data_IF_815804793870
#
_entry.id   IF_815804793870
#
_cell.length_a   1.000
_cell.length_b   1.000
_cell.length_c   1.000
_cell.angle_alpha   90.00
_cell.angle_beta   90.00
_cell.angle_gamma   90.00
#
_symmetry.space_group_name_H-M   'P 1'
#
loop_
_entity.id
_entity.type
_entity.pdbx_description
1 polymer ?
#
# COMPACT_ATOMS: atom_id res chain seq x y z
N UNK A 1 -31.86 8.22 -0.10
CA UNK A 1 -31.76 7.30 0.69
C UNK A 1 -33.20 7.53 1.49
N UNK A 2 -34.23 6.66 1.97
CA UNK A 2 -35.12 6.70 2.94
C UNK A 2 -34.47 6.43 4.50
N UNK A 3 -35.22 7.03 5.16
CA UNK A 3 -34.86 6.95 6.46
C UNK A 3 -34.21 5.64 7.06
N UNK A 4 -34.97 4.53 6.45
CA UNK A 4 -34.85 3.12 7.47
C UNK A 4 -33.37 3.04 6.47
N UNK A 5 -32.49 3.00 5.40
CA UNK A 5 -31.49 3.56 4.51
C UNK A 5 -30.75 3.82 5.72
N UNK A 6 -30.82 5.26 5.59
CA UNK A 6 -30.09 6.51 6.85
C UNK A 6 -29.94 5.99 8.15
N UNK A 7 -30.48 5.22 8.78
CA UNK A 7 -30.42 4.17 10.19
C UNK A 7 -29.82 3.46 9.78
N UNK A 8 -29.96 2.67 9.03
CA UNK A 8 -29.04 1.15 8.53
C UNK A 8 -27.74 1.59 8.40
N UNK A 9 -27.73 2.56 7.67
CA UNK A 9 -25.47 3.02 7.10
C UNK A 9 -25.35 4.47 8.02
N UNK A 10 -26.04 4.50 9.21
CA UNK A 10 -25.38 5.46 10.33
C UNK A 10 -24.96 4.73 11.62
N UNK A 11 -23.57 4.79 11.52
CA UNK A 11 -22.55 4.38 13.04
C UNK A 11 -22.15 5.17 13.75
N UNK A 12 -21.59 5.42 14.80
CA UNK A 12 -20.80 6.46 15.56
C UNK A 12 -19.18 5.31 15.88
N UNK A 13 -18.13 6.62 15.94
CA UNK A 13 -17.37 6.33 16.32
C UNK A 13 -16.82 6.00 17.66
N UNK A 14 -15.81 5.32 17.38
CA UNK A 14 -14.86 4.89 19.27
C UNK A 14 -15.57 6.23 20.30
N UNK A 15 -14.85 7.17 19.53
CA UNK A 15 -15.34 8.60 20.40
C UNK A 15 -16.74 9.52 20.06
N UNK A 16 -17.49 8.70 19.86
CA UNK A 16 -18.99 9.27 19.60
C UNK A 16 -19.64 10.25 18.30
N UNK A 17 -18.44 10.63 17.68
CA UNK A 17 -19.11 11.13 16.19
C UNK A 17 -20.17 10.17 15.44
N UNK A 18 -20.91 10.62 14.37
CA UNK A 18 -21.18 10.68 13.76
C UNK A 18 -20.43 10.10 12.31
N UNK A 19 -20.20 8.79 11.95
CA UNK A 19 -19.94 8.17 10.97
C UNK A 19 -20.41 7.16 9.97
N UNK A 20 -20.62 6.70 9.07
CA UNK A 20 -20.74 5.87 8.24
C UNK A 20 -20.74 4.66 7.58
N UNK A 21 -21.31 3.15 7.68
CA UNK A 21 -20.81 2.16 6.96
C UNK A 21 -20.48 1.54 5.68
N UNK A 22 -20.88 2.84 4.82
CA UNK A 22 -20.58 2.78 3.38
C UNK A 22 -20.73 4.42 2.86
N UNK A 23 -20.00 4.27 1.73
CA UNK A 23 -20.41 5.70 0.64
C UNK A 23 -21.50 5.62 -0.23
N UNK A 24 -22.12 4.90 0.08
CA UNK A 24 -23.18 4.44 -1.22
C UNK A 24 -22.14 3.89 -2.27
N UNK A 25 -21.21 3.75 -2.71
CA UNK A 25 -20.48 3.19 -3.53
C UNK A 25 -19.70 1.87 -3.11
N UNK A 26 -19.88 0.79 -3.72
CA UNK A 26 -19.37 -0.90 -3.05
C UNK A 26 -17.71 -0.39 -3.22
N UNK A 27 -17.00 0.03 -4.21
CA UNK A 27 -16.02 0.60 -4.51
C UNK A 27 -14.92 1.06 -3.68
N UNK A 28 -15.54 2.28 -3.40
CA UNK A 28 -15.18 3.00 -2.90
C UNK A 28 -15.00 2.43 -1.25
N UNK A 29 -16.44 2.11 -0.80
CA UNK A 29 -16.02 1.32 0.21
C UNK A 29 -15.25 0.45 0.53
N UNK A 30 -14.77 -0.65 -0.71
CA UNK A 30 -13.42 -1.39 -0.05
C UNK A 30 -12.08 -0.42 -0.64
N UNK A 31 -11.73 0.45 -1.60
CA UNK A 31 -10.61 1.44 -1.58
C UNK A 31 -10.70 1.96 -0.44
N UNK A 32 -11.87 2.42 0.60
CA UNK A 32 -11.34 3.35 1.47
C UNK A 32 -11.46 3.00 3.07
N UNK A 33 -12.03 1.06 2.54
CA UNK A 33 -11.75 0.47 4.23
C UNK A 33 -10.77 -0.39 4.00
N UNK A 34 -9.65 -0.26 3.05
CA UNK A 34 -8.97 -1.36 2.26
C UNK A 34 -7.98 -2.17 3.77
N UNK A 35 -7.88 -1.46 4.63
CA UNK A 35 -6.89 -2.04 5.88
C UNK A 35 -8.41 -3.04 6.88
N UNK A 36 -8.73 -2.41 6.97
CA UNK A 36 -10.48 -2.87 7.35
C UNK A 36 -10.60 -4.86 6.74
N UNK A 37 -10.70 -4.27 5.26
CA UNK A 37 -11.21 -5.63 4.81
C UNK A 37 -9.60 -6.71 4.67
N UNK A 38 -8.43 -5.90 4.70
CA UNK A 38 -7.22 -6.81 4.75
C UNK A 38 -7.64 -7.93 6.37
N UNK A 39 -7.74 -8.01 7.23
CA UNK A 39 -8.37 -8.52 8.27
C UNK A 39 -9.61 -9.19 8.23
N UNK A 40 -11.22 -8.36 7.64
CA UNK A 40 -12.32 -8.86 7.53
C UNK A 40 -12.54 -9.61 6.45
N UNK A 41 -11.96 -10.50 5.84
CA UNK A 41 -12.38 -10.90 4.57
C UNK A 41 -13.41 -11.02 4.20
N UNK A 42 -14.69 -11.68 5.20
CA UNK A 42 -15.91 -12.10 5.55
C UNK A 42 -16.87 -10.86 5.29
N UNK A 43 -16.62 -10.22 5.32
CA UNK A 43 -17.36 -9.00 5.29
C UNK A 43 -17.29 -7.92 4.18
N UNK A 44 -16.39 -8.40 2.74
CA UNK A 44 -15.97 -7.76 1.92
C UNK A 44 -17.28 -7.92 1.10
N UNK A 45 -17.75 -6.33 0.36
CA UNK A 45 -18.68 -6.09 -0.31
C UNK A 45 -18.59 -6.90 -2.00
N UNK A 46 -19.55 -7.92 -2.32
CA UNK A 46 -19.73 -8.76 -3.63
C UNK A 46 -19.29 -7.40 -4.36
N UNK A 47 -18.54 -7.57 -5.18
CA UNK A 47 -18.53 -6.72 -6.53
C UNK A 47 -18.56 -7.35 -7.71
N UNK A 48 -19.20 -6.94 -9.03
CA UNK A 48 -19.65 -7.15 -10.21
C UNK A 48 -18.78 -8.03 -11.01
N UNK A 49 -19.42 -9.05 -11.72
CA UNK A 49 -18.62 -10.24 -12.92
C UNK A 49 -18.75 -9.01 -13.87
N UNK A 50 -18.19 -8.08 -13.69
CA UNK A 50 -18.12 -7.69 -15.55
C UNK A 50 -16.70 -7.02 -15.62
N UNK A 51 -16.19 -5.97 -16.78
CA UNK A 51 -14.77 -5.51 -16.78
C UNK A 51 -14.26 -4.76 -15.42
N UNK A 52 -15.32 -3.56 -15.44
CA UNK A 52 -15.49 -2.95 -14.26
C UNK A 52 -14.68 -3.29 -12.76
N UNK A 53 -15.30 -4.69 -12.07
CA UNK A 53 -14.85 -5.55 -11.17
C UNK A 53 -14.05 -6.18 -11.66
N UNK A 54 -13.51 -6.70 -12.63
CA UNK A 54 -12.48 -7.21 -13.19
C UNK A 54 -10.56 -6.59 -12.81
N UNK A 55 -11.21 -5.34 -13.54
CA UNK A 55 -10.21 -4.39 -13.15
C UNK A 55 -10.21 -4.09 -11.92
N UNK A 56 -10.92 -3.66 -11.33
CA UNK A 56 -10.84 -3.65 -9.96
C UNK A 56 -9.75 -4.18 -8.75
N UNK A 57 -10.50 -5.35 -8.94
CA UNK A 57 -9.66 -6.28 -8.53
C UNK A 57 -8.60 -6.82 -8.82
N UNK A 58 -8.13 -7.13 -10.08
CA UNK A 58 -6.98 -6.95 -10.45
C UNK A 58 -6.00 -5.62 -9.92
N UNK A 59 -6.50 -4.35 -10.06
CA UNK A 59 -6.28 -3.26 -9.35
C UNK A 59 -5.21 -3.17 -7.78
N UNK A 60 -6.40 -4.07 -6.69
CA UNK A 60 -6.40 -4.05 -5.58
C UNK A 60 -5.53 -5.22 -5.44
N UNK A 61 -4.93 -6.57 -5.96
CA UNK A 61 -4.04 -7.39 -6.02
C UNK A 61 -2.79 -7.20 -6.58
N UNK A 62 -2.80 -6.10 -7.76
CA UNK A 62 -1.12 -6.00 -7.91
C UNK A 62 -0.22 -4.84 -7.20
N UNK A 63 0.90 -5.61 -6.81
CA UNK A 63 1.48 -4.52 -5.93
C UNK A 63 2.61 -3.61 -6.97
N UNK A 64 2.69 -3.88 -8.28
CA UNK A 64 3.37 -2.90 -8.89
C UNK A 64 2.89 -1.94 -9.84
N UNK A 65 1.35 -1.87 -9.87
CA UNK A 65 0.74 -0.63 -10.37
C UNK A 65 -0.44 -0.34 -9.62
N UNK A 66 -1.03 -1.12 -8.84
CA UNK A 66 -2.09 -1.33 -8.17
C UNK A 66 -2.08 -1.21 -6.51
N UNK A 67 -2.90 -1.26 -5.44
CA UNK A 67 -2.63 -1.44 -3.94
C UNK A 67 -1.50 -2.24 -3.35
N UNK A 68 -2.02 -3.43 -3.75
CA UNK A 68 -0.71 -4.55 -3.35
C UNK A 68 -1.45 -5.39 -2.45
N UNK A 69 -2.38 -5.38 -2.23
CA UNK A 69 -3.58 -6.35 -0.82
C UNK A 69 -3.61 -7.68 -1.26
N UNK A 70 -2.72 -8.12 -0.97
CA UNK A 70 -3.23 -10.25 -1.48
C UNK A 70 -4.30 -10.82 -1.08
N UNK A 71 -4.41 -10.65 0.31
CA UNK A 71 -5.49 -11.22 0.65
C UNK A 71 -6.89 -10.94 0.47
N UNK A 72 -7.26 -9.90 0.59
CA UNK A 72 -8.30 -9.01 -0.29
C UNK A 72 -8.62 -9.17 -1.90
N UNK A 73 -7.08 -8.72 -2.35
CA UNK A 73 -7.23 -9.13 -3.66
C UNK A 73 -7.67 -10.02 -4.46
N UNK A 74 -7.43 -11.37 -3.73
CA UNK A 74 -7.92 -13.29 -3.90
C UNK A 74 -9.09 -13.03 -4.07
N UNK A 75 -10.06 -12.58 -2.81
CA UNK A 75 -11.48 -12.63 -2.63
C UNK A 75 -12.30 -11.96 -4.00
N UNK A 76 -12.07 -10.70 -3.64
CA UNK A 76 -12.09 -9.89 -4.99
C UNK A 76 -12.17 -10.51 -6.34
N UNK A 77 -10.89 -11.07 -6.45
CA UNK A 77 -10.66 -11.53 -7.96
C UNK A 77 -11.40 -13.33 -8.08
N UNK A 78 -11.84 -13.83 -6.94
CA UNK A 78 -13.16 -14.86 -7.15
C UNK A 78 -13.88 -13.96 -7.37
N UNK A 79 -14.68 -13.13 -6.72
CA UNK A 79 -15.98 -12.94 -6.94
C UNK A 79 -16.38 -12.28 -8.33
N UNK A 80 -14.81 -12.04 -8.89
CA UNK A 80 -15.31 -10.87 -10.55
C UNK A 80 -15.42 -11.87 -10.89
N UNK A 81 -14.62 -13.20 -10.94
CA UNK A 81 -14.53 -14.30 -11.94
C UNK A 81 -13.33 -14.36 -12.85
N UNK A 82 -12.22 -13.72 -12.43
CA UNK A 82 -11.30 -13.44 -13.48
C UNK A 82 -10.45 -14.55 -13.79
N UNK A 83 -10.55 -14.36 -15.14
CA UNK A 83 -9.53 -15.40 -15.87
C UNK A 83 -8.11 -16.00 -15.49
N UNK A 84 -7.95 -17.19 -15.72
CA UNK A 84 -6.30 -17.78 -15.09
C UNK A 84 -5.25 -16.80 -15.34
N UNK A 85 -5.30 -16.04 -16.37
CA UNK A 85 -4.31 -15.21 -17.20
C UNK A 85 -4.45 -13.97 -16.13
N UNK A 86 -5.46 -12.50 -16.28
CA UNK A 86 -5.36 -12.00 -15.59
C UNK A 86 -5.17 -12.45 -14.12
N UNK A 87 -5.18 -13.44 -13.38
CA UNK A 87 -5.38 -13.66 -11.81
C UNK A 87 -3.93 -13.56 -12.10
N UNK A 88 -2.87 -14.44 -12.59
CA UNK A 88 -1.16 -14.65 -13.18
C UNK A 88 -0.96 -13.23 -13.44
N UNK A 89 -1.75 -12.27 -14.10
CA UNK A 89 -1.29 -11.52 -14.70
C UNK A 89 -1.24 -9.76 -13.40
N UNK A 90 -1.85 -10.13 -12.85
CA UNK A 90 -2.00 -9.35 -11.49
C UNK A 90 -1.40 -9.54 -10.38
N UNK A 91 -1.13 -10.84 -10.53
CA UNK A 91 -0.79 -11.77 -9.07
C UNK A 91 0.04 -12.46 -9.22
N UNK A 92 -0.30 -13.55 -9.16
CA UNK A 92 1.34 -15.29 -8.68
C UNK A 92 0.23 -16.55 -9.27
N UNK A 93 0.78 -17.21 -9.65
CA UNK A 93 0.47 -18.59 -10.06
C UNK A 93 -0.08 -19.37 -8.98
N UNK A 94 0.29 -19.25 -7.39
CA UNK A 94 -0.22 -19.86 -6.05
C UNK A 94 -1.43 -19.01 -6.17
N UNK A 95 -1.81 -17.93 -6.57
CA UNK A 95 -3.06 -17.18 -6.20
C UNK A 95 -4.15 -17.79 -6.89
N UNK A 96 -3.93 -18.71 -8.67
CA UNK A 96 -4.52 -19.85 -9.00
C UNK A 96 -5.04 -21.04 -7.91
N UNK A 97 -4.62 -21.49 -6.66
CA UNK A 97 -4.53 -22.30 -5.99
C UNK A 97 -5.61 -21.84 -4.41
N UNK A 98 -5.22 -20.30 -4.45
CA UNK A 98 -6.82 -19.82 -3.47
C UNK A 98 -8.08 -20.32 -4.04
N UNK A 99 -8.64 -20.00 -4.99
CA UNK A 99 -9.85 -20.59 -5.30
C UNK A 99 -9.79 -21.73 -6.50
N UNK A 100 -9.49 -22.67 -6.02
CA UNK A 100 -9.38 -23.81 -6.81
C UNK A 100 -10.73 -24.43 -7.62
N UNK A 101 -10.55 -23.75 -9.43
CA UNK A 101 -11.47 -24.66 -9.74
C UNK A 101 -11.04 -25.27 -11.13
N UNK A 102 -11.71 -25.91 -11.69
CA UNK A 102 -11.46 -26.79 -13.18
C UNK A 102 -10.53 -26.16 -14.29
N UNK A 103 -11.07 -24.58 -14.66
CA UNK A 103 -10.18 -23.73 -15.34
C UNK A 103 -8.84 -23.39 -14.79
N UNK A 104 -8.95 -22.73 -13.50
CA UNK A 104 -7.31 -22.38 -12.63
C UNK A 104 -6.81 -23.85 -13.04
N UNK A 105 -6.93 -25.22 -12.35
CA UNK A 105 -6.37 -26.37 -12.26
C UNK A 105 -5.68 -26.49 -13.71
N UNK A 106 -6.71 -26.61 -15.33
CA UNK A 106 -6.25 -26.80 -16.33
C UNK A 106 -5.23 -25.96 -16.56
N UNK A 107 -5.56 -24.44 -16.28
CA UNK A 107 -4.49 -23.74 -17.37
C UNK A 107 -3.09 -23.73 -16.14
N UNK A 108 -3.00 -24.19 -14.79
CA UNK A 108 -2.04 -24.09 -13.95
C UNK A 108 -1.02 -25.08 -15.03
N UNK A 109 -1.74 -26.32 -14.86
CA UNK A 109 -1.18 -27.29 -15.35
C UNK A 109 -0.83 -27.48 -17.05
N UNK A 110 -1.53 -26.60 -17.90
CA UNK A 110 -0.76 -26.64 -19.00
C UNK A 110 0.45 -25.45 -18.98
N UNK A 111 0.54 -24.64 -18.43
CA UNK A 111 1.84 -24.10 -17.94
C UNK A 111 3.13 -24.17 -17.22
N UNK A 112 2.66 -26.04 -16.61
CA UNK A 112 4.26 -26.27 -15.81
C UNK A 112 4.28 -27.45 -16.79
N UNK A 113 3.14 -28.32 -17.79
CA UNK A 113 3.99 -28.54 -18.75
C UNK A 113 4.61 -27.83 -20.11
N UNK A 114 4.35 -26.43 -20.12
CA UNK A 114 5.24 -25.65 -20.83
C UNK A 114 6.38 -25.34 -20.51
N UNK A 115 7.03 -26.03 -19.54
CA UNK A 115 8.37 -25.48 -18.77
C UNK A 115 8.33 -24.39 -18.05
N UNK A 116 7.03 -23.36 -17.67
CA UNK A 116 7.06 -21.94 -17.18
C UNK A 116 7.39 -21.76 -15.77
N UNK A 117 8.72 -21.07 -15.56
CA UNK A 117 9.62 -21.38 -14.53
C UNK A 117 8.75 -20.53 -13.25
N UNK A 118 8.06 -19.56 -13.59
CA UNK A 118 7.43 -19.08 -12.51
C UNK A 118 5.92 -20.04 -12.19
N UNK A 119 5.03 -20.48 -12.88
CA UNK A 119 4.16 -21.72 -12.40
C UNK A 119 4.95 -22.68 -11.48
N UNK A 120 6.04 -23.38 -12.13
CA UNK A 120 6.65 -24.35 -11.40
C UNK A 120 7.73 -23.46 -9.74
N UNK A 121 7.83 -22.09 -9.90
CA UNK A 121 8.50 -21.75 -8.08
C UNK A 121 7.00 -21.44 -7.30
N UNK A 122 5.96 -21.03 -7.86
CA UNK A 122 5.25 -20.83 -7.32
C UNK A 122 4.24 -22.30 -6.69
N UNK A 123 4.53 -23.22 -7.21
CA UNK A 123 3.48 -24.93 -7.09
C UNK A 123 4.64 -24.69 -5.22
N UNK A 124 3.44 -25.49 -4.59
CA UNK A 124 3.18 -26.10 -3.44
C UNK A 124 4.42 -27.37 -2.94
N UNK A 125 4.85 -27.54 -1.92
CA UNK A 125 6.26 -28.32 -1.99
C UNK A 125 5.48 -29.54 -1.50
N UNK A 126 6.21 -30.89 -1.54
CA UNK A 126 5.80 -31.77 -1.00
C UNK A 126 6.46 -32.03 0.66
N UNK A 127 6.22 -30.93 1.39
CA UNK A 127 6.93 -30.83 2.47
C UNK A 127 6.40 -29.56 3.57
N UNK A 128 6.29 -30.33 4.74
CA UNK A 128 5.75 -28.73 5.78
C UNK A 128 4.09 -28.47 5.58
N UNK A 129 3.57 -27.46 5.64
CA UNK A 129 2.51 -26.97 5.28
C UNK A 129 2.07 -27.08 4.30
N UNK A 130 2.77 -27.00 2.85
CA UNK A 130 2.07 -27.47 1.37
C UNK A 130 1.89 -29.15 1.23
N UNK A 131 2.31 -29.31 2.38
CA UNK A 131 1.92 -31.05 1.85
C UNK A 131 0.71 -31.17 1.61
N UNK A 132 -0.60 -31.36 2.22
CA UNK A 132 -1.40 -31.54 1.88
C UNK A 132 -2.45 -30.98 0.59
N UNK A 133 -1.71 -29.58 0.44
CA UNK A 133 -1.88 -28.93 -1.12
C UNK A 133 -1.05 -30.05 -2.39
N UNK A 134 -0.12 -30.08 -1.73
CA UNK A 134 0.62 -31.11 -3.22
C UNK A 134 0.26 -32.03 -3.30
N UNK A 135 -0.09 -33.32 -2.53
CA UNK A 135 -0.96 -34.47 -2.07
C UNK A 135 -2.22 -34.05 -3.42
N UNK A 136 -2.89 -32.93 -2.81
CA UNK A 136 -4.11 -33.18 -3.40
C UNK A 136 -3.88 -32.64 -5.17
N UNK A 137 -2.92 -31.79 -5.25
CA UNK A 137 -2.41 -31.37 -6.65
C UNK A 137 -2.45 -32.67 -7.79
N UNK A 138 -1.25 -33.50 -7.06
CA UNK A 138 -0.90 -34.95 -7.29
C UNK A 138 -2.25 -35.98 -7.83
N UNK A 139 -3.34 -35.95 -6.90
CA UNK A 139 -4.38 -36.44 -6.79
C UNK A 139 -5.48 -36.19 -8.22
N UNK A 140 -5.96 -34.40 -8.31
CA UNK A 140 -6.32 -33.90 -9.07
C UNK A 140 -5.34 -34.42 -10.71
N UNK A 141 -4.07 -34.45 -10.73
CA UNK A 141 -3.43 -34.12 -11.76
C UNK A 141 -3.15 -35.87 -12.62
N UNK A 142 -3.81 -36.44 -11.59
CA UNK A 142 -3.58 -37.60 -11.81
C UNK A 142 -2.05 -38.41 -12.02
N UNK A 143 -0.90 -37.92 -11.42
CA UNK A 143 0.36 -38.23 -11.06
C UNK A 143 0.56 -38.36 -9.93
N UNK A 144 1.98 -39.34 -10.05
CA UNK A 144 2.55 -39.60 -8.57
C UNK A 144 3.45 -38.22 -8.21
N UNK A 145 3.85 -38.99 -6.62
CA UNK A 145 4.68 -37.46 -5.83
C UNK A 145 5.98 -37.21 -6.84
N UNK A 146 6.55 -38.25 -7.63
CA UNK A 146 7.75 -38.28 -8.23
C UNK A 146 7.84 -37.92 -9.21
N UNK A 147 6.60 -37.99 -10.18
CA UNK A 147 6.09 -37.06 -11.26
C UNK A 147 6.00 -35.80 -10.74
N UNK A 148 5.33 -35.65 -9.96
CA UNK A 148 4.96 -33.81 -9.74
C UNK A 148 5.99 -33.18 -8.99
N UNK A 149 7.47 -33.75 -7.99
CA UNK A 149 8.55 -33.60 -7.87
C UNK A 149 9.33 -33.13 -9.32
N UNK A 150 9.37 -33.86 -10.13
CA UNK A 150 9.57 -33.11 -11.72
C UNK A 150 8.96 -32.58 -12.29
N UNK A 151 7.96 -32.20 -11.96
CA UNK A 151 6.89 -31.46 -13.00
C UNK A 151 7.35 -29.92 -12.30
N UNK A 152 7.45 -29.93 -10.86
CA UNK A 152 7.76 -28.62 -10.64
C UNK A 152 9.10 -28.08 -10.35
N UNK A 153 9.84 -29.18 -10.75
CA UNK A 153 11.15 -28.96 -10.66
C UNK A 153 11.92 -27.39 -11.21
N UNK A 154 12.14 -26.15 -10.55
CA UNK A 154 12.45 -24.98 -11.49
C UNK A 154 13.73 -24.92 -11.24
N UNK A 155 14.47 -24.30 -12.28
CA UNK A 155 15.78 -24.42 -12.69
C UNK A 155 16.48 -23.52 -11.19
N UNK A 156 17.33 -23.65 -10.60
CA UNK A 156 17.62 -22.96 -10.16
C UNK A 156 18.43 -21.08 -10.01
N UNK A 157 18.90 -21.15 -10.86
CA UNK A 157 19.53 -20.35 -11.92
C UNK A 157 18.33 -19.49 -12.45
N UNK A 158 17.68 -19.94 -13.00
CA UNK A 158 15.77 -19.30 -13.49
C UNK A 158 15.45 -18.71 -12.42
N UNK A 159 15.20 -19.08 -10.80
CA UNK A 159 14.91 -19.43 -10.01
C UNK A 159 15.15 -18.29 -9.29
N UNK A 160 16.46 -18.24 -9.32
CA UNK A 160 17.04 -16.71 -8.96
C UNK A 160 17.18 -15.35 -9.67
N UNK A 161 16.94 -15.51 -10.79
CA UNK A 161 16.25 -14.14 -11.59
C UNK A 161 15.31 -13.71 -11.90
N UNK A 162 14.57 -15.03 -11.79
CA UNK A 162 12.77 -14.41 -11.71
C UNK A 162 13.07 -13.70 -10.55
N UNK A 163 13.10 -14.06 -9.14
CA UNK A 163 12.90 -13.78 -7.99
C UNK A 163 13.72 -12.44 -7.40
N UNK A 164 14.67 -12.40 -8.22
CA UNK A 164 15.65 -11.30 -8.24
C UNK A 164 15.28 -9.65 -9.19
N UNK A 165 14.72 -10.02 -10.42
CA UNK A 165 13.86 -9.50 -11.17
C UNK A 165 12.72 -8.27 -11.63
N UNK A 166 12.07 -9.87 -11.37
CA UNK A 166 10.38 -9.74 -11.72
C UNK A 166 9.47 -9.51 -10.62
N UNK A 167 9.51 -10.24 -9.65
CA UNK A 167 8.67 -10.09 -8.37
C UNK A 167 8.97 -9.30 -7.49
N UNK A 168 10.13 -9.05 -6.86
CA UNK A 168 10.60 -8.70 -5.73
C UNK A 168 10.84 -9.38 -4.56
N UNK A 169 10.68 -11.10 -5.06
CA UNK A 169 10.45 -11.78 -3.85
C UNK A 169 12.13 -11.94 -3.72
N UNK A 170 12.49 -12.40 -2.28
CA UNK A 170 13.87 -12.33 -1.62
C UNK A 170 14.25 -13.90 -0.90
N UNK A 171 13.13 -14.88 -2.02
CA UNK A 171 13.15 -15.83 -1.32
C UNK A 171 14.95 -16.90 -1.92
N UNK A 172 15.50 -16.45 -2.93
CA UNK A 172 17.00 -17.14 -3.85
C UNK A 172 17.93 -15.85 -3.31
N UNK A 173 17.55 -14.88 -2.12
CA UNK A 173 18.35 -13.78 -1.72
C UNK A 173 18.41 -14.69 -0.29
N UNK A 174 17.29 -15.20 0.36
CA UNK A 174 17.55 -16.08 1.73
C UNK A 174 18.39 -17.30 1.34
N UNK A 175 18.22 -17.95 0.34
CA UNK A 175 18.75 -19.09 0.07
C UNK A 175 20.61 -18.77 -0.08
N UNK A 176 20.66 -18.15 -0.70
CA UNK A 176 22.09 -17.78 -0.97
C UNK A 176 22.87 -17.38 0.57
N UNK A 177 22.29 -16.38 1.49
CA UNK A 177 22.79 -15.71 2.68
C UNK A 177 22.49 -17.01 3.93
N UNK A 178 21.49 -17.43 3.74
CA UNK A 178 21.83 -18.79 5.06
C UNK A 178 22.30 -19.76 5.24
N UNK A 179 23.58 -19.90 4.09
CA UNK A 179 24.59 -20.50 4.63
C UNK A 179 25.67 -19.77 4.92
N UNK A 180 26.08 -19.27 5.66
CA UNK A 180 27.08 -18.51 5.86
C UNK A 180 28.67 -18.96 5.92
N UNK A 181 28.39 -19.94 5.07
CA UNK A 181 30.30 -20.85 5.26
C UNK A 181 30.55 -21.19 3.48
N UNK A 182 29.54 -20.71 3.05
CA UNK A 182 29.52 -21.17 1.52
C UNK A 182 29.27 -20.10 0.62
N UNK A 183 30.52 -19.20 -0.03
CA UNK A 183 30.54 -18.54 -1.00
C UNK A 183 29.45 -19.38 -2.37
N UNK A 184 28.36 -18.57 -2.55
CA UNK A 184 27.18 -19.01 -3.40
C UNK A 184 28.13 -18.30 -4.64
N UNK A 185 28.21 -19.47 -5.70
CA UNK A 185 29.10 -18.87 -7.00
C UNK A 185 27.94 -17.50 -7.89
N UNK A 186 26.79 -17.52 -7.86
CA UNK A 186 25.70 -16.36 -7.97
C UNK A 186 26.07 -15.07 -7.19
N UNK A 187 26.59 -15.06 -5.81
CA UNK A 187 27.14 -13.60 -5.17
C UNK A 187 27.32 -12.56 -5.98
N UNK A 188 28.88 -13.07 -6.99
CA UNK A 188 29.07 -12.16 -7.45
C UNK A 188 28.52 -11.60 -8.82
N UNK A 189 27.48 -12.24 -9.31
CA UNK A 189 26.80 -11.70 -10.34
C UNK A 189 25.87 -10.56 -9.57
N UNK A 190 25.58 -10.47 -8.27
CA UNK A 190 24.39 -9.24 -7.77
C UNK A 190 24.95 -8.28 -8.36
N UNK A 191 23.82 -7.66 -9.12
CA UNK A 191 23.71 -6.14 -9.85
C UNK A 191 22.29 -5.50 -8.72
N UNK A 192 23.40 -4.73 -7.83
CA UNK A 192 22.57 -3.94 -6.52
C UNK A 192 22.10 -2.71 -7.54
N UNK A 193 21.48 -2.06 -9.05
CA UNK A 193 20.50 -1.39 -9.37
C UNK A 193 19.53 -2.21 -9.68
N UNK A 194 19.46 -3.45 -9.91
CA UNK A 194 17.80 -4.48 -10.16
C UNK A 194 17.58 -5.01 -8.77
N UNK A 195 18.60 -5.05 -8.05
CA UNK A 195 17.74 -5.64 -6.84
C UNK A 195 16.61 -4.68 -6.26
N UNK A 196 15.32 -5.68 -6.25
CA UNK A 196 13.92 -4.85 -5.81
C UNK A 196 14.22 -4.38 -4.26
N UNK A 197 13.99 -2.72 -4.33
CA UNK A 197 13.99 -2.04 -3.30
C UNK A 197 13.52 -2.90 -1.72
N UNK A 198 11.97 -3.36 -1.55
CA UNK A 198 12.44 -4.37 -0.39
C UNK A 198 13.17 -5.40 -0.02
N UNK A 199 13.65 -6.03 -1.31
CA UNK A 199 14.66 -7.01 -0.96
C UNK A 199 16.00 -6.02 -0.36
N UNK A 200 16.57 -4.94 -1.09
CA UNK A 200 17.34 -4.16 -0.88
C UNK A 200 17.35 -3.50 0.76
N UNK A 201 16.43 -3.38 1.19
CA UNK A 201 16.19 -3.01 2.66
C UNK A 201 16.45 -3.96 3.07
N UNK A 202 15.89 -5.14 3.35
CA UNK A 202 15.89 -6.66 4.16
C UNK A 202 17.41 -6.93 4.20
N UNK A 203 18.35 -6.97 3.03
CA UNK A 203 19.33 -7.61 2.72
C UNK A 203 20.68 -6.08 3.04
N UNK A 204 20.10 -5.47 3.20
CA UNK A 204 20.93 -3.96 3.34
C UNK A 204 22.26 -4.28 4.72
N UNK A 205 21.51 -5.03 5.87
CA UNK A 205 23.00 -4.84 6.60
C UNK A 205 23.91 -6.53 6.26
N UNK A 206 23.11 -6.71 5.75
CA UNK A 206 24.17 -8.75 4.75
C UNK A 206 24.55 -7.73 4.02
N UNK A 207 24.53 -7.24 2.56
CA UNK A 207 25.26 -6.21 1.51
C UNK A 207 26.74 -5.43 2.69
N UNK A 208 26.37 -4.87 3.71
CA UNK A 208 27.15 -4.36 3.97
C UNK A 208 28.03 -4.80 5.05
N UNK A 209 28.25 -5.96 5.43
CA UNK A 209 28.63 -6.62 6.76
C UNK A 209 29.54 -7.73 6.25
N UNK A 210 29.15 -8.49 4.66
CA UNK A 210 29.29 -9.37 4.41
C UNK A 210 30.92 -9.03 3.71
N UNK A 211 31.94 -10.06 3.88
CA UNK A 211 32.97 -9.54 3.01
C UNK A 211 33.67 -9.67 1.68
N UNK A 212 32.69 -10.40 0.99
CA UNK A 212 32.73 -11.14 -0.53
C UNK A 212 31.45 -9.46 -1.05
N UNK A 213 30.62 -8.96 -0.39
CA UNK A 213 29.96 -8.01 -0.58
C UNK A 213 30.35 -6.30 -0.52
N UNK A 214 30.57 -6.32 0.81
CA UNK A 214 31.14 -4.80 1.39
C UNK A 214 31.68 -3.57 0.36
N UNK A 215 32.70 -4.40 -0.16
CA UNK A 215 33.17 -3.21 -1.01
C UNK A 215 32.56 -2.80 -1.85
N UNK A 216 31.66 -3.92 -2.63
CA UNK A 216 31.23 -3.58 -3.73
C UNK A 216 30.05 -3.24 -3.60
N UNK A 217 29.23 -3.24 -2.55
CA UNK A 217 28.12 -2.34 -2.03
C UNK A 217 28.13 -1.19 -1.55
N UNK A 218 29.25 -0.52 -1.27
CA UNK A 218 29.73 0.45 -0.42
C UNK A 218 30.20 1.49 -1.67
N UNK A 219 30.61 1.20 -2.67
CA UNK A 219 30.47 1.55 -4.02
C UNK A 219 29.72 2.19 -4.72
N UNK A 220 28.79 1.02 -4.86
CA UNK A 220 27.75 1.34 -5.66
C UNK A 220 26.78 2.27 -4.82
N UNK A 221 26.68 2.28 -3.20
CA UNK A 221 26.07 3.23 -2.18
C UNK A 221 26.77 4.88 -3.17
N UNK A 222 27.67 4.73 -2.68
CA UNK A 222 28.92 5.91 -3.11
C UNK A 222 28.47 6.49 -4.34
N UNK A 223 28.11 5.86 -5.25
CA UNK A 223 27.67 5.74 -6.71
C UNK A 223 26.02 6.76 -6.90
N UNK A 224 25.05 6.35 -6.18
CA UNK A 224 24.03 6.64 -5.88
C UNK A 224 23.78 8.32 -5.56
N UNK A 225 24.55 8.09 -3.98
CA UNK A 225 24.78 9.78 -3.58
C UNK A 225 25.12 10.43 -4.27
N UNK A 226 26.12 10.21 -5.57
CA UNK A 226 26.96 11.01 -6.82
C UNK A 226 26.01 11.03 -7.79
N UNK A 227 24.81 10.40 -7.95
CA UNK A 227 23.69 10.56 -8.88
C UNK A 227 24.10 9.76 -10.21
N UNK A 228 25.32 8.77 -9.97
CA UNK A 228 25.85 7.74 -11.03
C UNK A 228 24.65 6.43 -11.21
N UNK A 229 24.49 6.18 -10.43
CA UNK A 229 23.61 5.15 -10.16
C UNK A 229 22.28 4.85 -9.52
N UNK A 230 21.00 4.51 -9.67
CA UNK A 230 19.79 4.66 -8.63
C UNK A 230 19.44 3.19 -7.81
N UNK A 231 18.91 3.33 -6.09
CA UNK A 231 18.14 2.60 -5.76
C UNK A 231 16.86 1.89 -6.69
N UNK A 232 16.37 1.11 -6.57
CA UNK A 232 15.42 1.05 -7.38
C UNK A 232 14.23 0.90 -6.41
N UNK A 233 13.65 1.92 -6.43
CA UNK A 233 12.27 2.68 -5.53
C UNK A 233 11.16 2.33 -6.02
N UNK A 234 11.21 1.74 -7.24
CA UNK A 234 9.79 1.51 -7.72
C UNK A 234 8.77 0.76 -6.91
N UNK A 235 8.73 -0.05 -5.84
CA UNK A 235 7.65 -0.81 -4.86
C UNK A 235 8.27 -0.26 -3.52
N UNK A 236 9.06 0.85 -3.07
CA UNK A 236 9.15 1.20 -1.94
C UNK A 236 8.14 2.45 -1.51
N UNK A 237 7.42 2.19 -0.37
CA UNK A 237 6.92 3.57 -0.08
C UNK A 237 7.74 4.19 1.34
N UNK A 238 7.10 5.14 1.86
CA UNK A 238 8.20 5.83 2.76
C UNK A 238 7.58 5.65 4.12
N UNK A 239 6.77 4.70 4.30
CA UNK A 239 6.56 3.62 5.31
C UNK A 239 7.41 2.50 5.23
N UNK A 240 8.07 2.01 4.46
CA UNK A 240 9.43 0.84 4.64
C UNK A 240 10.31 1.86 4.54
N UNK A 241 10.61 3.14 4.39
CA UNK A 241 11.77 3.53 5.06
C UNK A 241 11.61 3.85 6.57
N UNK A 242 10.75 3.95 7.23
CA UNK A 242 10.33 4.93 7.87
C UNK A 242 10.17 3.33 9.47
N UNK A 243 10.06 2.32 8.70
CA UNK A 243 9.97 1.27 9.74
C UNK A 243 11.46 0.75 9.49
N UNK A 244 12.48 0.68 8.90
CA UNK A 244 13.07 -0.24 9.39
C UNK A 244 14.66 1.32 9.16
N UNK A 245 14.48 2.76 9.21
CA UNK A 245 14.92 3.75 9.31
C UNK A 245 16.77 3.43 9.83
N UNK A 246 16.67 3.05 10.88
CA UNK A 246 18.01 2.22 12.05
C UNK A 246 18.69 1.27 11.40
N UNK A 247 18.08 0.73 10.33
CA UNK A 247 18.83 -0.65 9.64
C UNK A 247 19.51 -0.48 8.44
N UNK A 248 18.93 1.21 7.52
CA UNK A 248 19.59 1.71 6.29
C UNK A 248 19.76 2.70 6.29
N UNK A 249 20.18 3.28 5.32
CA UNK A 249 20.66 4.72 4.81
C UNK A 249 19.26 5.38 4.53
N UNK A 250 18.55 6.03 5.51
CA UNK A 250 17.14 6.31 5.55
C UNK A 250 17.31 7.57 4.76
N UNK A 251 17.96 8.62 5.01
CA UNK A 251 18.45 9.47 4.14
C UNK A 251 18.54 9.44 2.28
N UNK A 252 19.66 8.41 1.98
CA UNK A 252 19.35 7.83 1.07
C UNK A 252 18.28 7.56 0.13
N UNK A 253 18.23 6.68 0.85
CA UNK A 253 16.65 5.98 0.37
C UNK A 253 15.42 6.75 0.11
N UNK A 254 14.99 7.78 1.22
CA UNK A 254 14.19 8.80 1.18
C UNK A 254 14.23 9.98 -0.22
N UNK A 255 15.44 10.18 -0.35
CA UNK A 255 16.32 11.13 -1.51
C UNK A 255 15.77 10.41 -2.88
N UNK A 256 15.58 9.13 -2.78
CA UNK A 256 15.24 8.54 -4.31
C UNK A 256 14.09 8.51 -4.21
N UNK A 257 12.97 8.43 -3.39
CA UNK A 257 11.67 8.39 -3.91
C UNK A 257 11.24 9.94 -4.53
N UNK A 258 10.23 9.54 -5.67
CA UNK A 258 9.56 10.74 -6.29
C UNK A 258 9.12 11.59 -5.32
N UNK A 259 9.75 13.44 -5.50
CA UNK A 259 8.80 14.19 -4.58
C UNK A 259 7.61 14.78 -5.69
N UNK A 260 6.52 14.61 -5.21
CA UNK A 260 5.78 15.31 -6.18
C UNK A 260 5.44 16.79 -5.77
N UNK A 261 4.62 17.34 -6.46
CA UNK A 261 4.72 19.20 -6.05
C UNK A 261 2.44 18.92 -5.87
N UNK A 262 3.08 19.43 -4.53
CA UNK A 262 0.60 19.51 -4.13
C UNK A 262 1.11 20.65 -3.27
N UNK A 263 -0.13 21.23 -3.19
CA UNK A 263 -0.62 22.58 -2.41
C UNK A 263 -1.70 21.93 -1.30
N UNK A 264 -1.36 21.60 -0.05
CA UNK A 264 -1.76 20.27 0.84
C UNK A 264 -1.04 21.39 2.30
N UNK A 265 -1.89 20.81 3.05
CA UNK A 265 -1.66 21.17 4.35
C UNK A 265 -1.82 19.60 5.11
N UNK A 266 -0.49 19.03 5.28
CA UNK A 266 -0.75 17.50 5.72
C UNK A 266 -1.52 17.72 7.62
N UNK A 267 -2.15 17.07 8.05
CA UNK A 267 -2.77 17.14 8.90
C UNK A 267 -2.44 15.73 9.85
N UNK A 268 -1.41 15.36 10.87
CA UNK A 268 -1.15 14.22 11.64
C UNK A 268 -2.52 14.07 12.71
N UNK A 269 -3.16 12.75 12.72
CA UNK A 269 -3.61 12.23 13.68
C UNK A 269 -2.10 12.25 14.76
N UNK A 270 -2.71 12.43 16.22
CA UNK A 270 -1.56 12.21 17.47
C UNK A 270 -2.21 11.54 18.43
N UNK A 271 -3.66 10.84 18.55
CA UNK A 271 -4.19 10.22 19.40
C UNK A 271 -4.06 9.11 19.63
N UNK A 272 -4.36 8.40 21.20
CA UNK A 272 -3.75 7.35 21.22
C UNK A 272 -4.63 6.54 20.53
N UNK A 273 -5.94 6.22 19.63
CA UNK A 273 -6.16 5.28 19.06
C UNK A 273 -5.14 4.92 17.69
N UNK A 274 -4.26 5.19 17.64
CA UNK A 274 -3.27 5.57 16.27
C UNK A 274 -1.97 4.53 16.66
N UNK A 275 -2.26 4.33 17.99
CA UNK A 275 -1.04 3.59 18.65
C UNK A 275 -1.41 1.90 19.03
N UNK A 276 -2.81 1.77 18.81
CA UNK A 276 -3.25 0.45 19.42
C UNK A 276 -3.68 -0.40 18.24
N UNK A 277 -3.14 -1.22 18.41
CA UNK A 277 -3.28 -2.57 17.05
C UNK A 277 -1.71 -2.91 16.37
N UNK A 278 -1.85 -4.56 15.64
CA UNK A 278 -1.06 -4.58 15.13
C UNK A 278 -0.19 -4.18 13.81
N UNK A 279 -1.05 -2.85 13.33
CA UNK A 279 -0.31 -2.60 11.89
C UNK A 279 0.05 -0.83 12.00
N UNK A 280 0.53 -0.47 13.12
CA UNK A 280 1.33 0.63 12.98
C UNK A 280 1.04 1.94 12.04
N UNK A 281 -0.59 2.23 12.76
CA UNK A 281 -1.12 3.15 12.03
C UNK A 281 -0.74 4.42 12.38
N UNK A 282 -0.08 4.88 13.25
CA UNK A 282 0.51 5.76 13.68
C UNK A 282 2.11 6.27 13.17
N UNK A 283 2.86 4.77 12.53
CA UNK A 283 4.27 5.30 12.11
C UNK A 283 3.75 5.04 10.26
N UNK A 284 2.39 4.52 9.69
CA UNK A 284 2.07 4.76 8.70
C UNK A 284 1.55 6.26 8.21
N UNK A 285 0.68 6.76 8.98
CA UNK A 285 0.59 8.20 9.07
C UNK A 285 1.57 9.65 9.41
N UNK A 286 2.33 8.81 10.37
CA UNK A 286 4.14 9.86 10.30
C UNK A 286 5.07 9.69 9.25
N UNK A 287 5.03 8.78 8.32
CA UNK A 287 5.59 8.78 7.55
C UNK A 287 5.12 9.38 5.96
N UNK A 288 3.82 9.55 6.00
CA UNK A 288 3.21 10.28 4.84
C UNK A 288 2.76 11.39 5.15
N UNK A 289 2.99 11.90 6.48
CA UNK A 289 3.24 13.19 7.20
C UNK A 289 4.10 13.71 6.31
N UNK A 290 5.26 13.04 6.99
CA UNK A 290 6.75 13.59 6.66
C UNK A 290 6.93 14.03 5.00
N UNK A 291 6.33 13.18 4.64
CA UNK A 291 6.60 13.22 3.21
C UNK A 291 5.44 14.56 2.51
N UNK A 292 4.49 14.33 2.80
CA UNK A 292 4.01 15.60 1.82
C UNK A 292 4.21 16.45 3.06
N UNK A 293 4.55 17.10 3.74
CA UNK A 293 5.00 17.65 4.58
C UNK A 293 6.95 18.42 3.92
N UNK A 294 7.51 17.54 3.00
CA UNK A 294 8.63 18.17 2.38
C UNK A 294 8.09 17.97 0.79
N UNK A 295 6.68 17.58 0.85
CA UNK A 295 6.25 18.16 -0.53
C UNK A 295 5.53 19.09 -0.92
N UNK A 296 4.86 19.91 -0.05
CA UNK A 296 4.16 20.95 0.31
C UNK A 296 4.81 22.20 -0.52
N UNK A 297 3.75 22.96 -0.96
CA UNK A 297 3.97 24.15 -1.50
C UNK A 297 3.15 24.93 -1.09
N UNK A 298 2.30 24.79 -0.28
CA UNK A 298 1.80 25.79 0.58
C UNK A 298 2.29 26.20 2.14
N UNK A 299 2.50 24.83 2.23
CA UNK A 299 2.87 25.26 3.98
C UNK A 299 4.79 24.08 3.65
N UNK A 300 5.55 24.31 3.19
CA UNK A 300 7.22 23.37 3.23
C UNK A 300 7.36 23.33 4.62
N UNK A 301 7.92 21.79 4.65
CA UNK A 301 8.31 21.35 5.68
C UNK A 301 7.74 21.70 7.12
N UNK A 302 6.37 21.60 7.13
CA UNK A 302 5.41 21.78 7.68
C UNK A 302 4.22 20.66 7.82
N UNK A 303 4.08 20.59 9.30
CA UNK A 303 2.74 19.50 9.77
C UNK A 303 1.60 19.76 10.66
N UNK A 304 0.47 20.03 10.56
CA UNK A 304 -0.44 20.31 11.64
C UNK A 304 -0.95 18.73 12.29
N UNK A 305 -0.31 19.24 13.79
CA UNK A 305 -0.83 17.90 14.61
C UNK A 305 -2.14 17.74 15.16
N UNK A 306 -3.34 16.99 14.83
CA UNK A 306 -4.50 16.68 15.11
C UNK A 306 -4.28 16.10 16.52
N UNK A 307 -4.91 16.65 17.78
CA UNK A 307 -5.34 16.80 19.01
C UNK A 307 -6.53 17.45 19.54
N UNK A 308 -6.05 17.21 20.87
CA UNK A 308 -7.22 18.09 21.67
C UNK A 308 -6.48 19.95 21.84
N UNK A 309 -5.23 20.00 21.49
CA UNK A 309 -4.83 21.25 20.90
C UNK A 309 -3.68 21.07 19.83
N UNK A 310 -4.05 21.38 19.00
CA UNK A 310 -3.84 21.59 17.42
C UNK A 310 -2.54 22.17 17.39
N UNK A 311 -1.18 21.92 16.37
CA UNK A 311 0.07 22.57 16.70
C UNK A 311 0.45 22.54 15.41
N UNK A 312 0.90 23.64 14.80
CA UNK A 312 1.84 23.64 13.38
C UNK A 312 3.38 23.05 14.20
N UNK A 313 3.47 22.26 13.36
CA UNK A 313 4.96 21.32 13.62
C UNK A 313 5.84 21.64 12.18
N UNK A 314 6.90 22.18 12.95
CA UNK A 314 8.15 22.16 11.88
C UNK A 314 9.06 20.99 11.45
N UNK A 315 9.25 20.30 10.48
CA UNK A 315 9.89 19.33 10.55
C UNK A 315 11.65 19.42 10.16
N UNK A 316 12.22 19.22 11.33
CA UNK A 316 13.74 19.51 11.53
C UNK A 316 14.76 18.69 11.95
N UNK A 317 15.87 19.06 11.26
CA UNK A 317 16.87 17.70 11.59
C UNK A 317 17.61 17.62 10.57
N UNK A 318 19.00 17.27 10.92
CA UNK A 318 20.29 17.14 9.70
C UNK A 318 20.16 15.44 8.98
N UNK A 319 19.01 15.31 9.54
CA UNK A 319 19.29 13.63 8.85
C UNK A 319 17.42 13.30 9.41
N UNK A 320 17.05 11.76 8.49
CA UNK A 320 16.03 11.71 8.44
C UNK A 320 15.04 10.88 9.77
N UNK A 321 16.17 10.91 10.34
CA UNK A 321 15.35 10.15 11.65
C UNK A 321 15.49 11.91 12.46
N UNK A 322 16.36 12.49 12.82
CA UNK A 322 16.27 14.11 13.39
C UNK A 322 14.66 14.71 13.34
N UNK A 323 14.65 14.71 11.70
CA UNK A 323 13.42 15.00 11.08
C UNK A 323 11.67 14.34 11.41
N UNK A 324 11.98 13.08 11.47
CA UNK A 324 11.38 12.02 12.12
C UNK A 324 10.80 12.75 13.84
N UNK A 325 11.93 12.68 14.30
CA UNK A 325 11.69 12.77 15.88
C UNK A 325 10.86 14.79 16.20
N UNK A 326 11.28 15.82 15.45
CA UNK A 326 10.90 16.31 15.57
C UNK A 326 9.30 17.06 15.25
N UNK A 327 8.94 15.55 14.52
CA UNK A 327 7.43 15.53 14.56
C UNK A 327 6.61 15.02 15.44
N UNK A 328 6.99 14.74 16.62
CA UNK A 328 6.75 13.69 18.15
C UNK A 328 6.12 14.57 19.27
N UNK A 329 4.90 15.15 19.20
CA UNK A 329 4.39 16.20 19.82
C UNK A 329 4.26 15.82 21.36
N UNK A 330 4.15 14.33 21.72
CA UNK A 330 4.24 13.83 22.98
C UNK A 330 2.79 13.91 23.52
N UNK A 331 1.78 14.57 22.58
CA UNK A 331 0.50 14.67 23.11
C UNK A 331 -0.80 13.86 21.98
N UNK A 332 -1.02 12.81 22.86
CA UNK A 332 -2.05 11.57 22.44
C UNK A 332 -3.41 11.75 22.93
N UNK A 333 -3.76 12.90 23.12
CA UNK A 333 -5.06 12.95 23.44
C UNK A 333 -6.38 12.87 22.52
N UNK A 334 -7.22 13.42 22.40
CA UNK A 334 -8.45 13.34 21.76
C UNK A 334 -8.26 13.69 20.64
N UNK A 335 -9.56 13.60 19.60
CA UNK A 335 -9.43 13.72 18.47
C UNK A 335 -10.35 14.10 18.06
N UNK A 336 -9.98 15.85 18.45
CA UNK A 336 -11.00 17.16 17.68
C UNK A 336 -10.87 17.68 16.24
N UNK A 337 -11.70 17.19 15.48
CA UNK A 337 -11.65 17.72 14.27
C UNK A 337 -12.05 19.27 14.39
N UNK A 338 -12.95 19.94 14.95
CA UNK A 338 -13.15 20.83 14.83
C UNK A 338 -12.38 22.39 15.23
N UNK A 339 -11.50 21.51 16.39
CA UNK A 339 -10.41 22.51 16.38
C UNK A 339 -9.40 22.74 15.97
N UNK A 340 -9.23 21.74 15.01
CA UNK A 340 -8.06 21.64 13.95
C UNK A 340 -9.00 22.41 12.56
N UNK A 341 -10.11 21.98 12.08
CA UNK A 341 -10.98 23.20 11.16
C UNK A 341 -10.83 24.61 11.69
N UNK A 342 -11.07 24.99 12.98
CA UNK A 342 -10.90 26.39 13.27
C UNK A 342 -9.69 27.08 13.08
N UNK A 343 -8.54 26.11 12.76
CA UNK A 343 -6.88 26.69 12.43
C UNK A 343 -7.05 27.38 11.23
N UNK A 344 -8.09 26.82 10.16
CA UNK A 344 -8.35 27.23 8.43
C UNK A 344 -9.60 27.96 8.49
N UNK A 345 -10.43 28.87 9.18
CA UNK A 345 -11.49 29.24 9.48
C UNK A 345 -11.81 30.56 9.03
N UNK A 346 -10.22 31.80 9.03
CA UNK A 346 -10.33 32.95 9.16
C UNK A 346 -9.08 33.37 8.07
N UNK A 347 -8.17 32.22 7.41
CA UNK A 347 -7.55 32.22 6.71
C UNK A 347 -7.77 33.08 5.26
N UNK A 348 -6.86 34.19 4.51
CA UNK A 348 -7.13 34.70 3.40
C UNK A 348 -6.95 33.86 2.37
N UNK A 349 -5.70 32.65 2.11
CA UNK A 349 -5.59 32.14 1.43
C UNK A 349 -5.94 30.43 1.96
N UNK A 350 -6.33 29.73 1.50
CA UNK A 350 -6.64 28.33 2.24
C UNK A 350 -6.01 27.34 0.71
N UNK A 351 -5.21 25.85 1.52
CA UNK A 351 -4.42 25.08 0.40
C UNK A 351 -5.44 24.61 -0.19
N UNK A 352 -4.69 23.67 -1.47
CA UNK A 352 -5.83 23.08 -2.11
C UNK A 352 -6.32 21.62 -1.49
N UNK A 353 -5.70 21.22 -0.78
CA UNK A 353 -5.82 19.97 -0.14
C UNK A 353 -5.85 20.08 1.87
N UNK A 354 -6.70 19.69 2.02
CA UNK A 354 -6.25 19.49 4.04
C UNK A 354 -6.22 17.60 3.60
N UNK A 355 -5.01 17.04 4.20
CA UNK A 355 -4.57 15.87 3.56
C UNK A 355 -4.77 14.87 5.59
N UNK A 356 -5.72 14.70 5.88
CA UNK A 356 -6.19 13.82 7.36
C UNK A 356 -5.93 12.76 7.17
N UNK A 357 -4.68 12.63 8.39
CA UNK A 357 -4.00 11.39 8.52
C UNK A 357 -4.61 10.60 9.50
N UNK A 358 -5.61 9.31 9.52
CA UNK A 358 -6.22 9.23 10.83
C UNK A 358 -6.45 7.70 10.75
N UNK A 359 -7.15 7.36 12.07
CA UNK A 359 -7.68 5.92 12.00
C UNK A 359 -9.12 6.31 11.62
N UNK A 360 -9.91 7.58 11.72
CA UNK A 360 -11.41 8.18 11.40
C UNK A 360 -12.07 8.19 12.62
N UNK A 361 -11.38 7.36 14.29
CA UNK A 361 -11.76 7.88 15.39
C UNK A 361 -12.01 9.33 16.14
N UNK A 362 -13.22 9.81 15.24
CA UNK A 362 -13.62 11.33 15.78
C UNK A 362 -14.29 11.67 17.14
N UNK A 363 -13.73 12.91 17.65
CA UNK A 363 -15.02 13.08 18.83
C UNK A 363 -16.42 13.87 18.38
N UNK A 364 -17.19 13.36 19.34
CA UNK A 364 -18.32 13.65 18.90
C UNK A 364 -18.48 15.05 18.74
N UNK A 365 -19.42 15.16 17.77
CA UNK A 365 -19.55 16.49 16.87
C UNK A 365 -18.79 17.49 15.99
N UNK A 366 -17.81 16.60 15.50
CA UNK A 366 -16.65 16.60 14.79
C UNK A 366 -16.93 16.94 13.59
N UNK A 367 -17.83 16.44 12.82
CA UNK A 367 -18.65 16.32 11.33
C UNK A 367 -19.72 17.06 11.37
N UNK A 368 -20.70 17.97 12.31
CA UNK A 368 -21.33 18.75 12.28
C UNK A 368 -20.46 20.38 12.13
N UNK A 369 -19.40 20.32 12.61
CA UNK A 369 -18.34 21.59 12.76
C UNK A 369 -17.82 21.56 11.79
N UNK A 370 -17.09 20.71 10.92
CA UNK A 370 -16.77 20.20 9.40
C UNK A 370 -17.82 21.06 8.65
N UNK A 371 -18.86 20.58 8.37
CA UNK A 371 -19.94 20.66 7.43
C UNK A 371 -20.07 22.26 7.78
N UNK A 372 -20.38 22.52 8.43
CA UNK A 372 -20.67 24.19 8.97
C UNK A 372 -19.31 25.00 8.36
N UNK A 373 -18.25 24.34 8.20
CA UNK A 373 -16.86 25.09 8.13
C UNK A 373 -16.47 24.76 6.34
N UNK A 374 -17.13 23.76 5.98
CA UNK A 374 -16.89 23.25 4.27
C UNK A 374 -17.95 24.35 3.60
N UNK A 375 -19.36 24.55 4.18
CA UNK A 375 -20.60 25.45 3.67
C UNK A 375 -19.75 26.69 3.62
N UNK A 376 -19.24 27.35 4.89
CA UNK A 376 -18.71 28.76 5.17
C UNK A 376 -17.61 28.39 4.04
N UNK A 377 -17.07 27.90 3.51
CA UNK A 377 -15.86 28.04 2.76
C UNK A 377 -16.08 28.50 1.66
N UNK A 378 -17.28 27.59 0.57
CA UNK A 378 -18.08 27.23 -0.35
C UNK A 378 -18.89 28.47 -0.53
N UNK A 379 -19.23 29.36 0.37
CA UNK A 379 -19.98 30.41 0.19
C UNK A 379 -19.06 31.67 0.19
N UNK A 380 -17.47 31.50 0.57
CA UNK A 380 -16.49 32.07 0.27
C UNK A 380 -15.60 32.32 -0.87
N UNK A 381 -16.75 31.02 -1.62
CA UNK A 381 -15.96 31.13 -2.99
C UNK A 381 -14.32 29.81 -3.17
N UNK A 382 -13.72 29.32 -2.00
CA UNK A 382 -12.85 28.30 -1.72
C UNK A 382 -13.22 27.29 -2.52
N UNK A 383 -12.19 26.57 -2.89
CA UNK A 383 -12.35 25.33 -3.26
C UNK A 383 -11.93 24.42 -2.94
N UNK A 384 -11.38 24.32 -1.35
CA UNK A 384 -10.44 23.34 -0.62
C UNK A 384 -11.37 21.78 -0.53
N UNK A 385 -10.92 20.85 -0.47
CA UNK A 385 -10.94 19.74 -0.37
C UNK A 385 -9.90 19.15 0.73
N UNK A 386 -11.01 17.73 1.34
CA UNK A 386 -10.25 17.05 2.49
C UNK A 386 -9.80 15.89 1.46
N UNK A 387 -8.96 15.01 2.00
CA UNK A 387 -8.61 14.01 1.68
C UNK A 387 -8.24 13.74 2.79
N UNK A 388 -9.22 12.11 2.56
CA UNK A 388 -9.30 11.49 3.96
C UNK A 388 -8.91 10.33 4.23
N UNK A 389 -7.30 9.78 4.63
CA UNK A 389 -6.90 9.25 4.57
C UNK A 389 -6.83 7.99 5.89
N UNK A 390 -7.33 7.02 5.52
CA UNK A 390 -7.43 6.25 6.89
C UNK A 390 -6.35 4.47 6.73
N UNK A 391 -5.98 4.45 7.93
CA UNK A 391 -4.69 3.59 8.40
C UNK A 391 -5.79 2.65 9.16
N UNK A 392 -6.69 2.66 9.38
CA UNK A 392 -7.34 1.44 10.50
C UNK A 392 -7.57 0.76 9.88
N UNK A 393 -7.63 -0.67 10.63
CA UNK A 393 -8.28 -1.79 10.14
C UNK A 393 -9.10 -2.65 11.41
N UNK A 394 -9.41 -1.51 12.02
CA UNK A 394 -10.19 -2.29 13.44
C UNK A 394 -11.94 -2.13 13.17
N UNK A 395 -11.85 -0.93 12.52
CA UNK A 395 -13.51 -0.14 12.23
C UNK A 395 -13.60 -0.42 10.76
N UNK A 396 -15.34 -0.70 10.29
CA UNK A 396 -15.59 -0.47 9.14
C UNK A 396 -16.43 0.83 9.89
N UNK A 397 -16.03 2.23 8.77
CA UNK A 397 -16.00 3.38 9.45
C UNK A 397 -15.95 4.17 8.16
N UNK A 398 -16.68 5.21 7.82
CA UNK A 398 -16.77 6.10 6.54
C UNK A 398 -17.25 7.72 7.61
N UNK A 399 -15.99 8.60 7.95
CA UNK A 399 -16.05 9.88 8.27
C UNK A 399 -17.76 10.83 7.43
N UNK A 400 -18.03 10.61 6.60
CA UNK A 400 -19.17 11.28 5.94
C UNK A 400 -19.51 10.31 3.97
N UNK A 401 -21.08 10.70 3.76
CA UNK A 401 -21.36 10.77 2.65
C UNK A 401 -21.01 11.74 2.07
N UNK A 402 -19.73 11.90 0.55
CA UNK A 402 -19.36 12.75 -0.10
C UNK A 402 -20.34 13.73 -0.71
N UNK A 403 -20.64 14.77 0.06
CA UNK A 403 -21.31 16.36 -0.72
C UNK A 403 -20.58 16.99 -1.07
N UNK A 404 -18.93 17.55 -0.98
CA UNK A 404 -18.58 18.28 -1.43
C UNK A 404 -17.32 17.70 -2.30
N UNK A 405 -16.79 16.76 -2.73
CA UNK A 405 -16.13 16.23 -3.32
C UNK A 405 -14.58 15.73 -2.94
N UNK A 406 -14.77 15.33 -1.95
CA UNK A 406 -13.93 15.31 -0.80
C UNK A 406 -12.84 13.57 -1.15
N UNK A 407 -12.14 13.43 -1.03
CA UNK A 407 -11.13 12.34 -1.62
C UNK A 407 -10.52 11.16 -0.21
N UNK A 408 -11.23 10.07 -0.57
CA UNK A 408 -11.07 9.06 0.35
C UNK A 408 -10.12 7.97 0.05
N UNK A 409 -9.13 7.95 1.08
CA UNK A 409 -7.91 6.93 0.81
C UNK A 409 -7.60 6.06 1.99
N UNK A 410 -7.05 4.73 1.61
CA UNK A 410 -6.84 4.06 2.61
C UNK A 410 -5.72 3.27 2.09
N UNK A 411 -4.96 2.46 3.45
CA UNK A 411 -3.52 2.04 3.11
C UNK A 411 -2.55 3.16 2.97
N UNK A 412 -1.36 2.69 1.92
CA UNK A 412 0.20 3.52 2.01
C UNK A 412 0.52 2.97 0.53
N UNK A 413 0.12 2.83 0.03
CA UNK A 413 0.36 2.73 -1.58
C UNK A 413 0.69 3.76 -2.04
N UNK A 414 2.03 3.50 -3.21
CA UNK A 414 2.78 5.14 -3.32
C UNK A 414 1.80 5.26 -4.53
N UNK A 415 1.30 4.51 -5.49
CA UNK A 415 0.06 5.04 -6.46
C UNK A 415 -1.13 5.83 -5.53
N UNK A 416 -1.43 5.94 -4.14
CA UNK A 416 -2.29 6.31 -3.70
C UNK A 416 -1.84 8.19 -3.53
N UNK A 417 -0.16 8.64 -3.79
CA UNK A 417 0.37 9.48 -3.74
C UNK A 417 0.41 10.20 -4.49
N UNK A 418 0.48 9.41 -5.97
CA UNK A 418 0.47 10.37 -7.16
C UNK A 418 -0.84 10.25 -7.46
N UNK A 419 -1.71 10.44 -7.08
CA UNK A 419 -3.18 11.14 -7.68
C UNK A 419 -3.84 12.16 -6.71
N UNK A 420 -3.13 12.54 -5.60
CA UNK A 420 -2.68 13.53 -5.19
C UNK A 420 -2.57 15.12 -5.63
N UNK A 421 -2.08 14.89 -6.75
CA UNK A 421 -2.13 15.84 -7.71
C UNK A 421 -3.28 16.48 -8.65
N UNK A 422 -4.63 15.55 -8.36
CA UNK A 422 -5.51 15.67 -9.17
C UNK A 422 -6.67 16.11 -8.75
N UNK A 423 -7.07 16.73 -9.47
CA UNK A 423 -8.61 17.66 -8.70
C UNK A 423 -9.56 16.56 -9.08
N UNK A 424 -9.83 15.77 -8.58
CA UNK A 424 -10.66 14.52 -8.49
C UNK A 424 -11.89 14.13 -7.13
N UNK A 425 -13.09 14.00 -7.60
CA UNK A 425 -13.94 13.36 -6.24
C UNK A 425 -13.90 12.23 -6.45
N UNK A 426 -14.54 11.38 -5.86
CA UNK A 426 -13.73 9.99 -5.34
C UNK A 426 -14.69 8.99 -6.03
N UNK A 427 -15.65 9.10 -6.96
CA UNK A 427 -15.87 8.71 -8.10
C UNK A 427 -15.51 8.80 -9.19
N UNK A 428 -14.63 9.46 -9.67
CA UNK A 428 -14.16 10.31 -10.40
C UNK A 428 -12.43 10.08 -10.18
N UNK A 429 -11.95 10.13 -8.82
CA UNK A 429 -10.43 9.36 -8.50
C UNK A 429 -10.42 8.10 -8.92
N UNK A 430 -11.70 7.44 -8.36
CA UNK A 430 -11.82 5.78 -8.77
C UNK A 430 -11.44 5.92 -9.83
N UNK A 431 -12.42 6.21 -10.92
CA UNK A 431 -12.28 6.13 -12.50
C UNK A 431 -10.85 6.21 -13.13
N UNK A 432 -10.63 7.32 -12.42
CA UNK A 432 -9.17 7.22 -13.19
C UNK A 432 -7.62 6.68 -12.63
N UNK A 433 -7.96 6.38 -11.29
CA UNK A 433 -6.93 5.09 -11.07
C UNK A 433 -7.08 3.86 -11.92
N UNK A 434 -8.57 3.50 -11.98
CA UNK A 434 -8.48 2.12 -12.86
C UNK A 434 -8.49 2.37 -14.49
N UNK A 435 -8.59 3.78 -15.27
CA UNK A 435 -8.18 3.91 -16.53
C UNK A 435 -6.50 4.00 -16.36
N UNK A 436 -5.59 4.67 -15.31
CA UNK A 436 -4.36 4.85 -15.25
C UNK A 436 -3.83 3.13 -15.17
N UNK A 437 -4.46 2.63 -14.36
CA UNK A 437 -3.87 1.22 -14.05
C UNK A 437 -4.28 -0.03 -15.36
N UNK A 438 -5.29 0.23 -16.38
CA UNK A 438 -5.91 -0.35 -17.47
C UNK A 438 -4.28 -0.29 -18.50
N UNK A 439 -4.27 0.91 -18.59
CA UNK A 439 -3.01 1.34 -19.61
C UNK A 439 -1.67 0.81 -18.98
N UNK A 440 -1.50 0.75 -18.36
CA UNK A 440 -0.27 -0.25 -17.47
C UNK A 440 -0.40 -1.85 -17.56
N UNK A 441 -1.70 -2.07 -17.80
CA UNK A 441 -1.58 -4.03 -17.64
C UNK A 441 -1.52 -4.15 -19.28
N UNK A 442 -2.12 -2.87 -20.19
CA UNK A 442 -2.47 -3.27 -21.40
C UNK A 442 -0.89 -3.15 -22.07
N UNK A 443 -0.18 -2.35 -21.73
CA UNK A 443 1.52 -1.71 -21.76
C UNK A 443 2.28 -3.52 -21.67
N UNK A 444 1.67 -4.40 -20.83
CA UNK A 444 2.28 -5.40 -20.11
C UNK A 444 1.98 -6.37 -21.20
N UNK A 445 0.78 -6.47 -21.34
CA UNK A 445 0.33 -7.53 -22.24
C UNK A 445 0.66 -7.77 -23.85
N UNK A 446 0.90 -6.64 -24.49
CA UNK A 446 1.80 -6.40 -25.78
C UNK A 446 3.46 -6.38 -25.55
N UNK A 447 3.51 -7.05 -24.42
CA UNK A 447 5.43 -7.16 -24.28
C UNK A 447 5.21 -8.97 -24.24
#
# INVERSE_FOLDING_TARGET
MNIVEAIKTTKRTENGDISFNTTGNKYLDILFQTEYFTTHTDEIPKIDDNEYGKLFAMFIRDPRFGIGKRDLGKVLMNDSKLSPEDIVLAGRFDDLLAYPNDNNLKYLMEELKKDNQLAKKWMPRLKNKDKLLAKALCKYFDINEKEYRKLIKCDSTVEYKLSYYENGDNTPLNSLFNNKNVIHPLVDTINFEQVPSLAMIKYYNTFSTREDLKDRFEKYLESVKQGKSKLNTKVTNVYDIYRNRNKIDADLFFEQIPKIKINCVPILDTSGSMYFGADDAAGKALSIAHYLGKCSTYCPNQVVSFSSRPKLMNIKGNNYNEEIKSMYTGDCSNTDLKKVMELFKDLEELPEYLVILSDMEFDEGSNVSKNRLMKYWKEKGYTTKIVWWNFNNRNKTVPEIDAYGNIYLSGYSPQLLEFLESNFNGERFLNNLLKNYKLNIDKMKEK
#
